data_IF_434445304164
#
_entry.id   IF_434445304164
#
_cell.length_a   1.000
_cell.length_b   1.000
_cell.length_c   1.000
_cell.angle_alpha   90.00
_cell.angle_beta   90.00
_cell.angle_gamma   90.00
#
_symmetry.space_group_name_H-M   'P 1'
#
loop_
_entity.id
_entity.type
_entity.pdbx_description
1 polymer ?
#
# COMPACT_ATOMS: atom_id res chain seq x y z
N UNK A 1 -20.50 34.29 -18.06
CA UNK A 1 -19.25 33.80 -18.75
C UNK A 1 -17.97 33.89 -18.22
N UNK A 2 -17.18 33.93 -17.12
CA UNK A 2 -16.13 34.42 -17.34
C UNK A 2 -14.98 33.82 -17.85
N UNK A 3 -14.60 34.99 -18.50
CA UNK A 3 -13.25 34.81 -19.21
C UNK A 3 -12.47 34.51 -18.55
N UNK A 4 -11.59 33.63 -18.02
CA UNK A 4 -10.19 33.31 -17.69
C UNK A 4 -8.83 33.68 -18.54
N UNK A 5 -8.57 34.96 -18.09
CA UNK A 5 -7.46 35.72 -18.38
C UNK A 5 -6.09 34.86 -17.90
N UNK A 6 -5.28 33.84 -18.86
CA UNK A 6 -4.28 33.25 -18.68
C UNK A 6 -2.73 34.42 -19.28
N UNK A 7 -2.55 35.17 -18.01
CA UNK A 7 -1.38 35.77 -17.94
C UNK A 7 0.22 34.76 -18.14
N UNK A 8 0.26 34.80 -19.06
CA UNK A 8 1.47 34.15 -19.84
C UNK A 8 2.77 34.88 -18.77
N UNK A 9 3.50 34.31 -17.60
CA UNK A 9 4.42 34.87 -17.89
C UNK A 9 5.18 35.17 -19.07
N UNK A 10 5.49 36.08 -19.68
CA UNK A 10 6.81 36.63 -19.86
C UNK A 10 7.73 36.37 -19.42
N UNK A 11 8.64 35.17 -20.11
CA UNK A 11 10.40 35.38 -19.73
C UNK A 11 10.59 36.50 -20.33
N UNK A 12 10.76 37.90 -19.82
CA UNK A 12 12.07 39.20 -20.40
C UNK A 12 13.12 38.43 -20.42
N UNK A 13 13.42 37.88 -21.56
CA UNK A 13 14.44 37.65 -22.67
C UNK A 13 14.79 39.50 -22.41
N UNK A 14 15.81 39.55 -21.32
CA UNK A 14 16.70 40.65 -21.35
C UNK A 14 17.51 40.68 -22.45
N UNK A 15 17.27 41.75 -23.63
CA UNK A 15 18.08 41.40 -24.59
C UNK A 15 19.22 42.58 -24.24
N UNK A 16 20.44 41.94 -24.11
CA UNK A 16 21.86 41.95 -23.67
C UNK A 16 21.85 43.12 -24.89
N UNK A 17 21.82 44.14 -24.86
CA UNK A 17 22.71 44.91 -26.36
C UNK A 17 24.13 44.80 -26.17
N UNK A 18 24.63 44.48 -27.42
CA UNK A 18 26.29 44.43 -27.29
C UNK A 18 27.32 45.60 -26.44
N UNK A 19 26.40 46.94 -26.39
CA UNK A 19 27.27 47.76 -25.57
C UNK A 19 27.15 47.33 -24.03
N UNK A 20 25.64 46.67 -23.70
CA UNK A 20 26.02 46.21 -22.10
C UNK A 20 26.51 45.32 -22.11
N UNK A 21 26.98 44.24 -22.58
CA UNK A 21 27.83 43.32 -22.60
C UNK A 21 29.31 43.85 -22.43
N UNK A 22 29.69 44.50 -23.28
CA UNK A 22 30.80 45.79 -23.48
C UNK A 22 31.21 46.28 -22.14
N UNK A 23 29.99 47.09 -21.41
CA UNK A 23 30.14 47.59 -20.33
C UNK A 23 30.67 46.84 -19.15
N UNK A 24 29.68 45.68 -19.15
CA UNK A 24 30.01 44.55 -18.21
C UNK A 24 31.32 43.95 -17.88
N UNK A 25 32.03 43.56 -19.36
CA UNK A 25 33.54 43.18 -19.16
C UNK A 25 34.39 43.99 -19.19
N UNK A 26 34.55 45.27 -19.44
CA UNK A 26 34.98 46.60 -19.08
C UNK A 26 35.30 46.87 -17.34
N UNK A 27 34.20 46.27 -16.99
CA UNK A 27 34.02 46.57 -15.77
C UNK A 27 34.39 45.34 -15.04
N UNK A 28 34.60 43.97 -15.12
CA UNK A 28 34.89 42.93 -14.74
C UNK A 28 33.78 41.81 -14.06
N UNK A 29 32.83 41.99 -14.18
CA UNK A 29 31.50 41.84 -13.39
C UNK A 29 30.42 40.93 -14.17
N UNK A 30 30.69 40.91 -15.24
CA UNK A 30 29.76 39.75 -16.21
C UNK A 30 30.37 38.57 -15.62
N UNK A 31 31.62 37.82 -15.72
CA UNK A 31 31.87 36.88 -15.19
C UNK A 31 31.25 36.16 -14.34
N UNK A 32 31.44 37.15 -13.11
CA UNK A 32 30.82 36.81 -12.17
C UNK A 32 29.51 36.80 -12.03
N UNK A 33 28.93 37.75 -12.30
CA UNK A 33 27.27 37.86 -12.38
C UNK A 33 26.81 36.51 -13.34
N UNK A 34 27.46 35.71 -14.37
CA UNK A 34 27.20 34.68 -14.69
C UNK A 34 27.16 33.30 -14.15
N UNK A 35 28.30 33.37 -13.12
CA UNK A 35 28.70 32.37 -12.23
C UNK A 35 27.91 32.53 -10.78
N UNK A 36 27.11 33.62 -10.02
CA UNK A 36 26.26 33.82 -9.28
C UNK A 36 25.13 33.07 -9.90
N UNK A 37 24.41 33.57 -11.15
CA UNK A 37 23.63 32.78 -11.58
C UNK A 37 23.82 31.62 -11.75
N UNK A 38 24.51 30.85 -12.42
CA UNK A 38 25.00 29.55 -12.61
C UNK A 38 24.83 28.59 -11.41
N UNK A 39 25.35 29.47 -10.36
CA UNK A 39 25.31 28.74 -8.70
C UNK A 39 23.75 28.75 -8.37
N UNK A 40 23.18 29.61 -8.25
CA UNK A 40 22.17 30.07 -8.00
C UNK A 40 20.62 29.07 -8.42
N UNK A 41 21.12 28.75 -10.18
CA UNK A 41 19.92 27.57 -10.79
C UNK A 41 20.54 26.55 -10.19
N UNK A 42 22.00 25.95 -10.38
CA UNK A 42 22.09 24.55 -9.63
C UNK A 42 21.70 24.19 -8.34
N UNK A 43 21.98 25.57 -7.53
CA UNK A 43 21.21 25.13 -5.85
C UNK A 43 19.58 24.80 -5.99
N UNK A 44 19.15 25.84 -6.60
CA UNK A 44 17.26 25.73 -6.63
C UNK A 44 17.26 24.36 -7.12
N UNK A 45 17.79 23.53 -8.53
CA UNK A 45 17.94 22.22 -8.85
C UNK A 45 17.82 21.24 -8.02
N UNK A 46 19.24 21.68 -6.68
CA UNK A 46 19.88 20.70 -6.33
C UNK A 46 18.31 20.71 -4.82
N UNK A 47 17.67 21.79 -4.43
CA UNK A 47 16.59 21.95 -3.59
C UNK A 47 15.89 20.71 -3.84
N UNK A 48 14.48 21.23 -5.55
CA UNK A 48 14.11 20.41 -6.08
C UNK A 48 14.26 19.18 -6.15
N UNK A 49 15.66 18.48 -6.10
CA UNK A 49 15.81 17.16 -6.12
C UNK A 49 15.86 16.58 -4.15
N UNK A 50 15.68 17.15 -3.73
CA UNK A 50 16.00 16.78 -1.78
C UNK A 50 14.59 16.96 -1.80
N UNK A 51 13.47 17.89 -2.22
CA UNK A 51 12.05 18.28 -2.16
C UNK A 51 11.88 16.82 -2.49
N UNK A 52 11.96 16.77 -3.54
CA UNK A 52 11.47 15.28 -4.34
C UNK A 52 11.70 14.15 -4.14
N UNK A 53 13.13 13.70 -3.33
CA UNK A 53 13.41 12.39 -2.80
C UNK A 53 12.59 12.51 -1.32
N UNK A 54 12.53 13.23 -0.97
CA UNK A 54 11.67 13.67 0.95
C UNK A 54 10.34 13.11 0.53
N UNK A 55 9.77 13.93 -0.82
CA UNK A 55 8.44 13.18 -1.37
C UNK A 55 8.17 11.46 -1.73
N UNK A 56 9.45 10.81 -2.15
CA UNK A 56 8.86 9.79 -2.34
C UNK A 56 9.34 8.96 -1.00
N UNK A 57 10.00 9.16 -0.44
CA UNK A 57 10.32 8.66 1.15
C UNK A 57 9.44 8.29 1.61
N UNK A 58 8.88 9.54 2.21
CA UNK A 58 7.16 9.53 2.72
C UNK A 58 5.93 8.26 2.19
N UNK A 59 6.39 8.51 0.71
CA UNK A 59 5.14 7.57 0.04
C UNK A 59 5.60 6.55 0.58
N UNK A 60 7.10 5.71 0.19
CA UNK A 60 6.97 4.47 0.64
C UNK A 60 6.87 4.22 2.12
N UNK A 61 7.11 5.14 2.85
CA UNK A 61 6.50 4.61 4.11
C UNK A 61 4.92 4.89 4.70
N UNK A 62 4.17 4.97 3.97
CA UNK A 62 3.08 5.29 3.87
C UNK A 62 2.55 4.68 3.11
N UNK A 63 3.34 3.20 2.04
CA UNK A 63 2.62 2.24 1.70
C UNK A 63 2.88 1.13 2.03
N UNK A 64 4.06 1.01 3.39
CA UNK A 64 4.74 -0.15 3.83
C UNK A 64 3.62 -0.41 5.21
N UNK A 65 3.53 0.93 5.96
CA UNK A 65 2.46 1.18 6.77
C UNK A 65 1.28 0.44 6.31
N UNK A 66 0.68 0.91 5.40
CA UNK A 66 -0.69 0.34 4.80
C UNK A 66 -0.45 -1.16 4.50
N UNK A 67 0.51 -1.30 3.91
CA UNK A 67 0.88 -2.66 3.20
C UNK A 67 0.07 -3.99 4.91
N UNK A 68 1.04 -3.15 5.71
CA UNK A 68 1.11 -4.24 7.30
C UNK A 68 -0.24 -3.95 7.73
N UNK A 69 -0.72 -3.09 7.80
CA UNK A 69 -2.50 -2.99 8.49
C UNK A 69 -3.13 -4.02 7.42
N UNK A 70 -2.85 -4.18 6.51
CA UNK A 70 -3.62 -4.88 4.93
C UNK A 70 -3.15 -6.61 5.89
N UNK A 71 -1.90 -6.70 5.92
CA UNK A 71 -1.44 -7.83 6.42
C UNK A 71 -2.20 -7.83 7.72
N UNK A 72 -2.01 -7.35 8.61
CA UNK A 72 -2.64 -7.95 10.04
C UNK A 72 -4.09 -8.06 10.42
N UNK A 73 -4.74 -7.20 9.09
CA UNK A 73 -6.24 -7.39 8.66
C UNK A 73 -6.47 -8.55 8.66
N UNK A 74 -5.70 -9.63 7.20
CA UNK A 74 -6.15 -10.31 6.79
C UNK A 74 -5.84 -11.94 7.55
N UNK A 75 -4.83 -11.11 8.56
CA UNK A 75 -4.66 -12.62 9.84
C UNK A 75 -5.59 -12.93 10.28
N UNK A 76 -6.14 -11.73 10.99
CA UNK A 76 -7.04 -11.44 12.03
C UNK A 76 -8.24 -12.07 11.50
N UNK A 77 -8.85 -11.95 10.47
CA UNK A 77 -9.93 -12.28 9.37
C UNK A 77 -9.50 -14.21 9.05
N UNK A 78 -8.41 -14.41 8.94
CA UNK A 78 -8.50 -15.79 8.73
C UNK A 78 -8.14 -16.60 9.91
N UNK A 79 -7.44 -16.07 11.14
CA UNK A 79 -7.85 -16.71 12.37
C UNK A 79 -9.22 -16.36 12.74
N UNK A 80 -9.98 -15.59 12.77
CA UNK A 80 -11.53 -16.08 13.00
C UNK A 80 -12.44 -16.71 12.01
N UNK A 81 -11.94 -16.90 11.11
CA UNK A 81 -12.15 -17.78 10.13
C UNK A 81 -12.19 -19.44 10.49
N UNK A 82 -10.79 -19.58 11.22
CA UNK A 82 -10.46 -20.82 11.90
C UNK A 82 -11.28 -21.02 13.00
N UNK A 83 -11.61 -20.24 14.21
CA UNK A 83 -12.01 -20.11 15.15
C UNK A 83 -13.09 -20.64 15.09
N UNK A 84 -14.30 -20.17 13.99
CA UNK A 84 -15.61 -20.67 13.89
C UNK A 84 -15.79 -22.00 13.35
N UNK A 85 -14.34 -22.60 12.54
CA UNK A 85 -14.81 -23.95 11.69
C UNK A 85 -13.95 -24.50 13.00
N UNK A 86 -13.17 -24.25 13.70
CA UNK A 86 -13.17 -25.41 14.51
C UNK A 86 -14.11 -25.63 15.89
N UNK A 87 -14.96 -24.53 16.07
CA UNK A 87 -16.27 -24.72 16.96
C UNK A 87 -16.93 -25.54 16.30
N UNK A 88 -17.20 -25.36 15.07
CA UNK A 88 -18.21 -26.03 14.31
C UNK A 88 -17.70 -27.26 14.24
N UNK A 89 -16.57 -27.72 14.18
CA UNK A 89 -15.84 -29.87 14.50
C UNK A 89 -16.21 -30.08 15.56
N UNK A 90 -16.22 -28.95 16.77
CA UNK A 90 -16.01 -29.61 18.05
C UNK A 90 -17.50 -29.73 18.65
N UNK A 91 -18.40 -28.76 17.95
CA UNK A 91 -19.77 -29.33 18.15
C UNK A 91 -20.17 -30.81 17.36
N UNK A 92 -19.93 -30.77 15.81
CA UNK A 92 -19.94 -31.60 15.35
C UNK A 92 -19.50 -33.41 15.77
N UNK A 93 -18.11 -33.45 16.76
CA UNK A 93 -17.59 -33.98 17.14
C UNK A 93 -18.39 -34.59 18.81
N UNK A 94 -19.04 -33.38 19.17
CA UNK A 94 -20.16 -33.70 20.21
C UNK A 94 -21.27 -34.48 19.85
N UNK A 95 -22.01 -34.47 19.41
CA UNK A 95 -22.81 -35.04 18.79
C UNK A 95 -22.69 -36.22 17.96
N UNK A 96 -21.49 -36.35 17.47
CA UNK A 96 -20.83 -38.11 17.37
C UNK A 96 -20.58 -38.32 18.76
N UNK A 97 -19.87 -38.23 19.43
CA UNK A 97 -19.84 -38.95 21.01
C UNK A 97 -20.75 -38.99 21.59
N UNK A 98 -21.87 -38.18 21.67
CA UNK A 98 -23.02 -38.11 22.38
C UNK A 98 -22.75 -37.09 23.86
N UNK A 99 -21.67 -36.99 23.90
CA UNK A 99 -21.03 -35.59 24.62
C UNK A 99 -20.38 -34.42 24.76
N UNK A 100 -20.67 -33.13 25.08
CA UNK A 100 -20.13 -32.06 25.27
C UNK A 100 -18.89 -32.41 25.62
N UNK A 101 -17.62 -31.11 25.77
CA UNK A 101 -16.51 -31.18 26.25
C UNK A 101 -16.64 -30.64 27.86
N UNK A 102 -17.57 -30.55 28.51
CA UNK A 102 -18.35 -30.14 30.12
C UNK A 102 -18.76 -30.97 30.44
N UNK A 103 -19.02 -32.32 29.75
CA UNK A 103 -19.84 -33.47 29.89
C UNK A 103 -21.02 -34.13 29.78
N UNK A 104 -22.01 -32.36 29.61
CA UNK A 104 -23.27 -32.65 29.40
C UNK A 104 -23.42 -33.52 28.30
N UNK A 105 -24.78 -34.63 28.38
CA UNK A 105 -25.71 -35.12 26.91
C UNK A 105 -25.80 -34.90 25.89
N UNK A 106 -25.79 -34.85 25.06
CA UNK A 106 -26.04 -34.26 23.86
C UNK A 106 -27.63 -34.73 23.58
N UNK A 107 -28.63 -34.34 23.25
CA UNK A 107 -29.83 -34.94 23.07
C UNK A 107 -29.93 -35.61 22.03
N UNK A 108 -31.16 -36.89 22.36
CA UNK A 108 -31.03 -37.78 20.95
C UNK A 108 -31.15 -37.52 19.72
N UNK A 109 -32.05 -36.61 19.51
CA UNK A 109 -32.33 -35.88 18.41
C UNK A 109 -30.79 -35.23 17.51
N UNK A 110 -30.21 -34.78 17.86
CA UNK A 110 -29.08 -34.13 17.58
C UNK A 110 -27.79 -35.26 17.54
N UNK A 111 -27.74 -36.87 18.30
CA UNK A 111 -26.66 -37.36 17.72
C UNK A 111 -26.66 -37.81 16.52
N UNK A 112 -25.63 -38.09 15.75
CA UNK A 112 -25.05 -38.10 14.51
C UNK A 112 -24.51 -39.97 14.36
N UNK A 113 -24.68 -40.01 12.91
CA UNK A 113 -23.74 -41.77 13.05
C UNK A 113 -22.74 -41.19 12.42
N UNK A 114 -21.58 -42.07 12.37
CA UNK A 114 -19.99 -41.52 11.59
C UNK A 114 -20.45 -41.29 10.26
N UNK A 115 -21.17 -42.12 9.42
CA UNK A 115 -21.49 -41.92 7.67
C UNK A 115 -22.04 -40.40 7.97
N UNK A 116 -23.02 -39.96 8.51
CA UNK A 116 -23.25 -38.15 8.98
C UNK A 116 -22.54 -37.51 8.99
N UNK A 117 -21.04 -37.98 10.13
CA UNK A 117 -20.21 -36.64 10.53
C UNK A 117 -18.92 -36.63 9.31
N UNK A 118 -19.03 -37.90 8.68
CA UNK A 118 -18.26 -37.83 8.05
C UNK A 118 -18.78 -36.36 6.68
N UNK A 119 -20.12 -36.84 6.06
CA UNK A 119 -20.47 -35.76 5.05
C UNK A 119 -20.84 -34.31 5.68
N UNK A 120 -21.29 -34.49 6.95
CA UNK A 120 -21.30 -32.78 7.31
C UNK A 120 -19.60 -32.52 7.50
N UNK A 121 -18.63 -32.91 8.05
CA UNK A 121 -17.30 -32.99 8.18
C UNK A 121 -16.73 -32.07 6.71
N UNK A 122 -17.13 -33.28 5.68
CA UNK A 122 -16.87 -32.44 4.28
C UNK A 122 -17.39 -31.19 3.79
N UNK A 123 -18.56 -31.03 4.44
CA UNK A 123 -19.44 -29.35 4.13
C UNK A 123 -18.57 -28.45 4.56
N UNK A 124 -17.91 -28.56 6.06
CA UNK A 124 -17.29 -27.94 6.84
C UNK A 124 -16.04 -27.48 6.18
N UNK A 125 -15.17 -28.48 5.50
CA UNK A 125 -14.21 -28.46 5.17
C UNK A 125 -14.50 -27.57 3.23
N UNK A 126 -15.69 -27.87 2.95
CA UNK A 126 -15.73 -27.19 1.53
C UNK A 126 -16.25 -25.78 2.23
N UNK A 127 -16.92 -25.32 2.94
CA UNK A 127 -16.78 -23.86 3.43
C UNK A 127 -15.66 -23.30 3.99
N UNK A 128 -15.28 -24.21 4.94
CA UNK A 128 -13.75 -23.20 5.41
C UNK A 128 -12.93 -22.87 3.54
N UNK A 129 -12.52 -23.67 3.05
CA UNK A 129 -11.87 -23.65 1.85
C UNK A 129 -12.51 -22.26 0.89
N UNK A 130 -13.77 -21.86 0.66
CA UNK A 130 -14.85 -20.82 -0.10
C UNK A 130 -14.41 -19.62 0.52
N UNK A 131 -14.50 -19.72 2.17
CA UNK A 131 -14.16 -18.68 2.93
C UNK A 131 -12.79 -18.14 2.82
N UNK A 132 -12.14 -18.69 3.03
CA UNK A 132 -10.53 -18.70 2.92
C UNK A 132 -10.36 -17.98 1.29
N UNK A 133 -10.81 -18.92 0.54
CA UNK A 133 -10.85 -18.08 -1.04
C UNK A 133 -11.32 -16.72 -1.78
N UNK A 134 -12.59 -16.42 -0.54
CA UNK A 134 -13.34 -15.17 -0.49
C UNK A 134 -12.29 -14.39 -0.09
N UNK A 135 -11.44 -14.56 1.03
CA UNK A 135 -10.90 -13.22 1.84
C UNK A 135 -9.95 -13.40 0.88
N UNK A 136 -8.58 -14.54 0.43
CA UNK A 136 -7.94 -14.03 -0.46
C UNK A 136 -7.94 -13.07 -1.19
N UNK A 137 -9.05 -13.42 -2.19
CA UNK A 137 -9.33 -12.53 -3.41
C UNK A 137 -9.63 -11.24 -2.70
N UNK A 138 -10.52 -10.55 -2.09
CA UNK A 138 -11.16 -9.75 -1.47
C UNK A 138 -9.09 -8.77 -1.25
N UNK A 139 -8.29 -9.86 -0.63
CA UNK A 139 -7.02 -8.82 -0.38
C UNK A 139 -5.95 -8.71 -1.28
N UNK A 140 -6.13 -9.60 -2.06
CA UNK A 140 -5.44 -9.87 -3.60
C UNK A 140 -5.77 -8.15 -4.36
N UNK A 141 -7.48 -7.96 -4.30
CA UNK A 141 -7.61 -6.89 -5.08
C UNK A 141 -7.22 -5.11 -4.30
N UNK A 142 -7.21 -5.57 -2.59
CA UNK A 142 -6.59 -4.50 -2.19
C UNK A 142 -5.18 -4.01 -2.13
N UNK A 143 -4.49 -4.97 -2.19
CA UNK A 143 -2.86 -5.02 -2.61
C UNK A 143 -2.62 -4.80 -3.91
N UNK A 144 -4.00 -4.71 -4.73
CA UNK A 144 -3.54 -4.29 -6.39
C UNK A 144 -4.18 -2.86 -6.17
N UNK A 145 -4.89 -2.28 -5.60
CA UNK A 145 -5.38 -1.24 -5.61
C UNK A 145 -4.30 0.21 -4.58
N UNK A 146 -3.52 -0.83 -3.67
CA UNK A 146 -2.63 -0.18 -3.19
C UNK A 146 -1.67 0.11 -4.07
N UNK A 147 -1.06 -1.02 -5.02
CA UNK A 147 -0.43 -0.95 -5.57
C UNK A 147 -0.41 0.01 -7.04
N UNK A 148 -1.58 0.22 -7.41
CA UNK A 148 -1.94 1.40 -8.50
C UNK A 148 -1.48 2.94 -7.94
N UNK A 149 -1.75 3.07 -6.23
CA UNK A 149 -2.09 4.09 -5.81
C UNK A 149 -0.51 4.71 -5.02
N UNK A 150 0.68 3.59 -5.45
CA UNK A 150 1.90 3.82 -4.96
C UNK A 150 2.97 3.18 -5.87
N UNK A 151 3.05 2.77 -7.11
CA UNK A 151 3.68 2.45 -8.05
C UNK A 151 5.07 1.93 -8.03
N UNK A 152 5.94 3.44 -7.28
CA UNK A 152 6.70 3.54 -7.12
C UNK A 152 7.06 2.95 -5.99
N UNK A 153 6.58 3.18 -4.87
CA UNK A 153 6.38 2.83 -3.31
C UNK A 153 6.77 1.51 -3.50
N UNK A 154 5.76 0.40 -4.36
CA UNK A 154 5.71 -0.86 -4.01
C UNK A 154 6.79 -1.48 -4.92
N UNK A 155 7.77 -0.59 -6.00
CA UNK A 155 8.73 -1.16 -6.39
C UNK A 155 10.27 -1.15 -5.30
N UNK A 156 10.02 0.27 -4.84
CA UNK A 156 11.21 0.24 -3.90
C UNK A 156 11.10 -0.67 -2.28
N UNK A 157 9.94 -0.58 -2.33
CA UNK A 157 9.33 -1.70 -0.88
C UNK A 157 9.56 -3.08 -1.09
N UNK A 158 9.88 -3.63 -1.98
CA UNK A 158 10.30 -5.15 -2.88
C UNK A 158 11.54 -5.11 -3.02
N UNK A 159 12.63 -4.47 -3.54
CA UNK A 159 13.54 -4.87 -4.01
C UNK A 159 15.20 -4.12 -3.42
N UNK A 160 14.59 -3.22 -2.54
CA UNK A 160 15.54 -2.50 -1.21
C UNK A 160 15.43 -3.32 0.02
N UNK A 161 14.93 -3.66 0.32
CA UNK A 161 14.79 -4.34 1.79
C UNK A 161 15.68 -5.54 1.71
N UNK A 162 15.26 -6.61 0.34
CA UNK A 162 16.15 -7.74 0.33
C UNK A 162 17.89 -7.28 0.35
N UNK A 163 18.15 -6.29 0.61
CA UNK A 163 19.61 -5.98 0.64
C UNK A 163 20.10 -5.71 2.28
N UNK A 164 19.46 -5.49 3.08
CA UNK A 164 19.59 -5.01 4.19
C UNK A 164 19.13 -6.08 4.98
#
# INVERSE_FOLDING_TARGET
MAKAETKGAAKEQQNVSADNVVEKLMKGNLVTDIADKAAEEIRQDEEKRKISQVKEIVKCADYLRIKELLNVRKDRAKAKITLDILKKRTELLARLLGKKEDGTAVPDDQKITPNQFRDLSSKIDEDQRKQMNELNQEYEKHDSELRAKYPNSWYYANYQFDRF
#
